data_IF_691098124492
#
_entry.id   IF_691098124492
#
_cell.length_a   1.000
_cell.length_b   1.000
_cell.length_c   1.000
_cell.angle_alpha   90.00
_cell.angle_beta   90.00
_cell.angle_gamma   90.00
#
_symmetry.space_group_name_H-M   'P 1'
#
loop_
_entity.id
_entity.type
_entity.pdbx_description
1 polymer ?
#
# COMPACT_ATOMS: atom_id res chain seq x y z
N UNK A 1 -40.40 1.95 11.77
CA UNK A 1 -39.00 2.63 12.21
C UNK A 1 -38.36 1.53 12.32
N UNK A 2 -37.05 1.57 11.04
CA UNK A 2 -36.81 2.21 10.18
C UNK A 2 -35.22 1.56 9.41
N UNK A 3 -35.39 1.40 7.76
CA UNK A 3 -34.39 1.14 7.35
C UNK A 3 -33.67 -0.37 7.05
N UNK A 4 -33.98 -1.16 6.24
CA UNK A 4 -34.01 -1.98 4.91
C UNK A 4 -32.46 -2.01 5.08
N UNK A 5 -31.74 -2.71 5.61
CA UNK A 5 -29.99 -3.40 4.98
C UNK A 5 -29.96 -3.05 3.57
N UNK A 6 -29.02 -2.51 3.19
CA UNK A 6 -28.74 -2.70 1.90
C UNK A 6 -28.08 -3.65 1.56
N UNK A 7 -28.69 -4.95 0.29
CA UNK A 7 -27.42 -5.54 0.05
C UNK A 7 -26.60 -5.17 -1.03
N UNK A 8 -25.47 -4.70 -0.58
CA UNK A 8 -23.96 -4.63 -1.44
C UNK A 8 -23.91 -5.43 -2.28
N UNK A 9 -24.69 -5.93 -3.12
CA UNK A 9 -23.72 -7.01 -4.02
C UNK A 9 -22.67 -7.09 -4.36
N UNK A 10 -21.95 -8.05 -4.43
CA UNK A 10 -20.29 -8.30 -4.57
C UNK A 10 -19.94 -7.72 -6.07
N UNK A 11 -20.23 -6.61 -6.84
CA UNK A 11 -19.10 -6.15 -7.87
C UNK A 11 -18.18 -6.82 -7.78
N UNK A 12 -17.80 -8.08 -9.09
CA UNK A 12 -15.96 -8.74 -8.77
C UNK A 12 -15.27 -7.84 -9.37
N UNK A 13 -14.42 -7.36 -8.28
CA UNK A 13 -13.25 -6.68 -8.79
C UNK A 13 -12.41 -6.48 -10.17
N UNK A 14 -12.70 -5.85 -10.84
CA UNK A 14 -11.95 -5.34 -12.21
C UNK A 14 -10.67 -5.48 -12.08
N UNK A 15 -10.31 -6.29 -13.22
CA UNK A 15 -8.62 -6.28 -13.20
C UNK A 15 -8.01 -4.78 -12.96
N UNK A 16 -8.11 -4.01 -13.40
CA UNK A 16 -7.68 -2.78 -12.82
C UNK A 16 -7.37 -2.44 -11.36
N UNK A 17 -8.78 -2.85 -10.42
CA UNK A 17 -8.69 -2.49 -9.12
C UNK A 17 -7.81 -3.79 -8.90
N UNK A 18 -7.50 -4.58 -8.92
CA UNK A 18 -6.81 -6.04 -8.44
C UNK A 18 -5.31 -4.90 -8.77
N UNK A 19 -4.70 -4.60 -9.73
CA UNK A 19 -3.40 -3.92 -10.35
C UNK A 19 -3.40 -2.90 -9.40
N UNK A 20 -3.74 -2.02 -9.14
CA UNK A 20 -4.18 -0.69 -8.21
C UNK A 20 -4.55 -1.41 -6.74
N UNK A 21 -4.87 -2.42 -6.37
CA UNK A 21 -4.86 -2.66 -4.71
C UNK A 21 -3.10 -3.41 -4.61
N UNK A 22 -2.77 -4.24 -5.73
CA UNK A 22 -1.54 -4.36 -4.86
C UNK A 22 -0.51 -3.56 -5.45
N UNK A 23 -0.65 -2.63 -6.14
CA UNK A 23 0.18 -1.34 -6.70
C UNK A 23 0.62 -0.45 -5.15
N UNK A 24 -1.13 -0.55 -4.33
CA UNK A 24 -0.95 0.36 -3.37
C UNK A 24 -0.26 -0.34 -2.30
N UNK A 25 -0.53 -1.81 -2.38
CA UNK A 25 0.16 -2.83 -1.39
C UNK A 25 1.47 -2.94 -1.65
N UNK A 26 2.39 -2.31 -2.70
CA UNK A 26 3.56 -2.50 -3.29
C UNK A 26 4.76 -1.10 -2.70
N UNK A 27 3.42 -0.22 -2.71
CA UNK A 27 4.02 1.63 -2.14
C UNK A 27 3.85 1.88 -0.79
N UNK A 28 3.43 0.70 0.12
CA UNK A 28 3.36 0.53 1.63
C UNK A 28 1.50 1.33 2.19
N UNK A 29 1.40 2.28 1.52
CA UNK A 29 0.19 2.91 1.91
C UNK A 29 -0.82 2.08 2.12
N UNK A 30 -1.32 1.19 2.92
CA UNK A 30 -2.82 0.73 2.53
C UNK A 30 -2.88 0.57 4.75
N UNK A 31 -2.13 1.53 5.25
CA UNK A 31 -2.49 1.66 6.55
C UNK A 31 -3.52 2.46 6.60
N UNK A 32 -5.13 2.30 7.21
CA UNK A 32 -5.76 2.92 7.30
C UNK A 32 -7.15 2.22 8.64
N UNK A 33 -6.76 0.97 8.79
CA UNK A 33 -7.47 -0.14 10.02
C UNK A 33 -6.29 -1.14 10.48
N UNK A 34 -6.02 -0.82 11.48
CA UNK A 34 -6.88 -0.70 12.56
C UNK A 34 -6.31 0.68 13.69
N UNK A 35 -7.38 1.28 13.68
CA UNK A 35 -7.04 2.70 14.17
C UNK A 35 -7.68 3.13 15.82
N UNK A 36 -7.87 2.11 16.51
CA UNK A 36 -9.12 2.39 17.44
C UNK A 36 -8.62 1.40 19.04
N UNK A 37 -8.36 0.34 18.39
CA UNK A 37 -7.58 -0.69 19.73
C UNK A 37 -6.18 -0.88 20.28
N UNK A 38 -5.55 -0.74 19.04
CA UNK A 38 -3.86 -1.32 19.04
C UNK A 38 -3.12 -0.02 18.75
N UNK A 39 -3.62 1.25 18.17
CA UNK A 39 -2.43 2.26 18.17
C UNK A 39 -2.14 3.09 19.84
N UNK A 40 -3.07 2.69 20.75
CA UNK A 40 -2.14 2.62 22.32
C UNK A 40 -1.13 2.47 22.69
N UNK A 41 -0.56 1.06 21.82
CA UNK A 41 -0.02 0.11 22.33
C UNK A 41 1.80 -0.02 21.05
N UNK A 42 1.75 0.33 19.86
CA UNK A 42 2.17 0.20 18.72
C UNK A 42 3.58 1.84 19.00
N UNK A 43 4.24 1.65 19.28
CA UNK A 43 5.51 3.15 19.47
C UNK A 43 5.46 3.74 18.32
N UNK A 44 5.07 4.76 18.02
CA UNK A 44 5.33 5.37 16.66
C UNK A 44 6.61 5.35 15.98
N UNK A 45 7.72 4.96 16.93
CA UNK A 45 9.16 4.81 16.25
C UNK A 45 8.95 3.42 15.49
N UNK A 46 8.11 2.29 15.53
CA UNK A 46 8.39 1.68 14.57
C UNK A 46 7.47 1.67 13.35
N UNK A 47 6.63 3.10 13.59
CA UNK A 47 5.99 3.14 12.29
C UNK A 47 6.82 4.19 11.19
N UNK A 48 8.08 4.59 12.14
CA UNK A 48 8.44 5.59 11.29
C UNK A 48 9.81 5.03 10.76
N UNK A 49 10.39 3.68 11.57
CA UNK A 49 11.43 2.97 10.77
C UNK A 49 11.18 2.29 9.87
N UNK A 50 9.21 1.49 9.92
CA UNK A 50 9.21 0.79 8.85
C UNK A 50 8.78 1.90 7.80
N UNK A 51 8.05 2.97 7.92
CA UNK A 51 8.46 4.01 6.62
C UNK A 51 9.66 4.25 6.05
N UNK A 52 10.65 4.23 6.72
CA UNK A 52 12.13 4.71 6.51
C UNK A 52 12.68 3.63 4.98
N UNK A 53 12.28 2.22 5.87
CA UNK A 53 12.90 1.11 4.99
C UNK A 53 12.53 1.11 3.87
N UNK A 54 10.57 1.00 3.59
CA UNK A 54 10.13 1.32 2.63
C UNK A 54 10.07 2.44 1.34
N UNK A 55 10.66 3.75 2.23
CA UNK A 55 10.90 4.71 0.99
C UNK A 55 12.68 4.16 0.60
N UNK A 56 13.59 3.71 1.75
CA UNK A 56 14.57 2.99 0.77
C UNK A 56 14.47 2.28 -0.22
N UNK A 57 13.85 1.15 -0.02
CA UNK A 57 13.77 0.27 -1.20
C UNK A 57 12.87 0.91 -2.10
N UNK A 58 12.31 1.15 -1.83
CA UNK A 58 11.30 2.02 -3.10
C UNK A 58 12.15 3.10 -4.27
N UNK A 59 13.20 3.61 -3.36
CA UNK A 59 14.39 4.22 -4.22
C UNK A 59 14.96 4.00 -4.73
N UNK A 60 15.60 2.84 -4.09
CA UNK A 60 16.76 1.48 -4.67
C UNK A 60 16.51 0.78 -5.89
N UNK A 61 14.97 0.29 -5.69
CA UNK A 61 14.44 0.11 -7.01
C UNK A 61 14.70 0.61 -8.03
N UNK A 62 13.72 2.07 -7.85
CA UNK A 62 13.63 2.84 -8.66
C UNK A 62 14.99 2.99 -9.55
N UNK A 63 16.27 3.08 -9.39
CA UNK A 63 17.72 3.77 -9.20
C UNK A 63 18.24 2.61 -10.00
N UNK A 64 17.67 1.49 -9.36
CA UNK A 64 18.58 0.08 -10.45
C UNK A 64 17.39 -0.62 -11.60
N UNK A 65 16.25 0.28 -11.99
CA UNK A 65 15.26 0.30 -13.04
C UNK A 65 16.06 1.36 -13.93
N UNK A 66 16.56 2.00 -13.31
CA UNK A 66 16.76 3.49 -14.45
C UNK A 66 17.97 2.81 -14.90
N UNK A 67 19.13 2.45 -14.15
CA UNK A 67 20.69 1.55 -14.54
C UNK A 67 20.37 0.96 -15.25
N UNK A 68 19.65 -0.09 -15.31
CA UNK A 68 19.26 -0.89 -16.12
C UNK A 68 18.58 -0.85 -17.37
N UNK A 69 17.56 0.37 -17.34
CA UNK A 69 17.34 0.40 -18.96
C UNK A 69 18.50 1.70 -19.20
N UNK A 70 19.10 1.99 -18.83
CA UNK A 70 20.27 2.86 -19.28
C UNK A 70 21.49 2.42 -20.07
N UNK A 71 21.74 0.93 -19.24
CA UNK A 71 23.17 0.30 -19.61
C UNK A 71 22.11 -0.78 -20.57
N UNK A 72 21.37 -1.04 -20.84
CA UNK A 72 20.44 -1.62 -22.09
C UNK A 72 20.43 -0.73 -23.47
N UNK A 73 20.62 0.38 -23.47
CA UNK A 73 20.54 1.33 -24.11
C UNK A 73 21.49 2.22 -25.03
N UNK A 74 22.77 1.83 -24.08
CA UNK A 74 24.18 1.72 -24.59
C UNK A 74 24.73 0.49 -25.22
#
# INVERSE_FOLDING_TARGET
MTAMAGEQTPKSASPLQVAKAVFWSFLGIRRRAEHESDAAQLKPAQVIIAGLIGAAIFVLSLVLLVKFIVGRAA
#
